data_IF_538713612130
#
_entry.id   IF_538713612130
#
_cell.length_a   1.000
_cell.length_b   1.000
_cell.length_c   1.000
_cell.angle_alpha   90.00
_cell.angle_beta   90.00
_cell.angle_gamma   90.00
#
_symmetry.space_group_name_H-M   'P 1'
#
loop_
_entity.id
_entity.type
_entity.pdbx_description
1 polymer ?
#
# COMPACT_ATOMS: atom_id res chain seq x y z
N UNK A 1 25.31 -8.64 -75.08
CA UNK A 1 25.26 -9.64 -74.16
C UNK A 1 24.28 -9.72 -72.86
N UNK A 2 23.97 -10.73 -72.74
CA UNK A 2 22.67 -10.80 -71.71
C UNK A 2 23.09 -10.55 -70.46
N UNK A 3 22.39 -9.62 -69.40
CA UNK A 3 22.80 -9.31 -68.31
C UNK A 3 21.77 -10.17 -67.36
N UNK A 4 22.30 -11.07 -66.97
CA UNK A 4 21.57 -12.13 -65.74
C UNK A 4 21.84 -11.29 -64.25
N UNK A 5 19.82 -11.30 -64.12
CA UNK A 5 19.43 -11.14 -62.90
C UNK A 5 19.07 -12.47 -61.88
N UNK A 6 19.67 -12.01 -60.68
CA UNK A 6 19.69 -12.95 -59.82
C UNK A 6 18.36 -12.41 -59.30
N UNK A 7 18.29 -14.16 -58.74
CA UNK A 7 16.38 -14.53 -58.42
C UNK A 7 15.95 -13.91 -57.01
N UNK A 8 14.71 -13.17 -57.00
CA UNK A 8 13.85 -13.00 -56.27
C UNK A 8 13.99 -13.42 -54.14
N UNK A 9 14.48 -12.75 -53.35
CA UNK A 9 13.60 -13.22 -52.24
C UNK A 9 13.05 -12.33 -51.79
N UNK A 10 11.47 -12.77 -51.50
CA UNK A 10 10.24 -11.97 -50.77
C UNK A 10 10.89 -11.97 -49.21
N UNK A 11 10.31 -10.79 -48.70
CA UNK A 11 10.72 -10.41 -47.33
C UNK A 11 9.54 -11.20 -46.89
N UNK A 12 9.99 -11.72 -45.49
CA UNK A 12 9.14 -13.00 -44.42
C UNK A 12 8.10 -12.13 -43.91
N UNK A 13 6.98 -12.46 -43.64
CA UNK A 13 5.94 -11.93 -43.00
C UNK A 13 6.36 -11.37 -42.12
N UNK A 14 5.55 -9.98 -41.19
CA UNK A 14 5.98 -9.35 -40.18
C UNK A 14 5.73 -10.33 -39.05
N UNK A 15 6.38 -10.71 -38.30
CA UNK A 15 6.31 -11.50 -36.83
C UNK A 15 5.76 -10.17 -36.25
N UNK A 16 4.00 -11.24 -35.04
CA UNK A 16 3.49 -10.21 -34.65
C UNK A 16 4.10 -9.58 -33.88
N UNK A 17 4.04 -8.11 -34.08
CA UNK A 17 4.36 -7.05 -32.85
C UNK A 17 3.89 -7.62 -31.24
N UNK A 18 5.43 -7.56 -31.08
CA UNK A 18 5.01 -7.84 -29.09
C UNK A 18 4.02 -7.12 -28.86
N UNK A 19 3.28 -8.40 -29.03
CA UNK A 19 2.14 -7.80 -27.09
C UNK A 19 2.53 -7.43 -26.13
N UNK A 20 2.59 -6.23 -25.57
CA UNK A 20 3.76 -5.46 -24.33
C UNK A 20 3.24 -6.65 -23.58
N UNK A 21 4.29 -7.46 -23.12
CA UNK A 21 4.85 -8.18 -21.71
C UNK A 21 3.94 -7.51 -20.72
N UNK A 22 2.74 -7.79 -20.36
CA UNK A 22 2.16 -7.84 -19.29
C UNK A 22 2.46 -8.28 -18.67
N UNK A 23 4.00 -7.80 -17.06
CA UNK A 23 4.23 -8.45 -15.95
C UNK A 23 3.04 -9.17 -15.38
N UNK A 24 3.44 -10.10 -15.04
CA UNK A 24 1.90 -10.91 -14.33
C UNK A 24 1.90 -10.11 -13.31
N UNK A 25 0.36 -9.74 -12.81
CA UNK A 25 0.36 -9.32 -11.69
C UNK A 25 0.81 -9.91 -10.19
N UNK A 26 0.96 -8.90 -9.37
CA UNK A 26 1.91 -9.19 -7.91
C UNK A 26 0.96 -9.48 -6.82
N UNK A 27 0.61 -10.45 -6.90
CA UNK A 27 -0.95 -11.09 -5.75
C UNK A 27 -0.11 -11.71 -4.21
N UNK A 28 -0.24 -10.82 -3.01
CA UNK A 28 0.11 -10.73 -2.25
C UNK A 28 -0.95 -11.04 -1.14
N UNK A 29 -0.63 -12.38 -0.39
CA UNK A 29 -1.34 -12.52 1.14
C UNK A 29 -0.57 -12.09 2.18
N UNK A 30 -1.99 -10.78 2.83
CA UNK A 30 -1.81 -10.40 3.86
C UNK A 30 -2.63 -10.73 5.23
N UNK A 31 -1.29 -10.59 6.22
CA UNK A 31 -1.82 -11.31 7.32
C UNK A 31 -1.79 -10.35 8.53
N UNK A 32 -3.16 -9.70 8.68
CA UNK A 32 -2.94 -8.57 10.08
C UNK A 32 -2.66 -9.16 11.34
N UNK A 33 -1.11 -10.13 11.73
CA UNK A 33 -0.86 -10.36 12.74
C UNK A 33 0.71 -10.20 12.74
N UNK A 34 1.91 -9.37 13.30
CA UNK A 34 2.86 -9.24 13.66
C UNK A 34 3.76 -10.69 14.39
N UNK A 35 5.01 -11.19 13.76
CA UNK A 35 5.92 -11.93 13.61
C UNK A 35 6.48 -12.17 15.41
N UNK A 36 6.26 -10.84 15.94
CA UNK A 36 6.70 -10.19 17.10
C UNK A 36 5.54 -9.94 18.39
N UNK A 37 6.75 -10.75 19.93
CA UNK A 37 5.21 -10.80 20.46
C UNK A 37 5.14 -9.97 21.21
N UNK A 38 3.73 -9.15 21.48
CA UNK A 38 3.65 -7.82 21.69
C UNK A 38 3.56 -6.75 20.54
N UNK A 39 3.43 -7.23 19.82
CA UNK A 39 3.61 -5.98 18.25
C UNK A 39 1.96 -6.22 17.30
N UNK A 40 2.10 -4.96 16.95
CA UNK A 40 0.36 -4.63 15.97
C UNK A 40 1.49 -4.88 14.75
N UNK A 41 0.51 -5.36 13.76
CA UNK A 41 1.53 -5.46 12.79
C UNK A 41 0.83 -6.56 11.19
N UNK A 42 2.03 -6.16 10.26
CA UNK A 42 1.46 -7.33 9.96
C UNK A 42 2.29 -8.18 8.62
N UNK A 43 1.69 -9.49 8.59
CA UNK A 43 3.20 -10.54 7.60
C UNK A 43 2.34 -10.26 6.24
N UNK A 44 3.23 -10.28 5.18
CA UNK A 44 3.07 -10.35 3.65
C UNK A 44 3.94 -11.69 3.18
N UNK A 45 2.38 -12.29 2.62
CA UNK A 45 3.70 -13.48 1.94
C UNK A 45 3.15 -13.28 0.09
N UNK A 46 4.27 -13.72 0.04
CA UNK A 46 3.80 -13.53 -1.72
C UNK A 46 2.86 -14.85 -2.26
N UNK A 47 3.01 -15.00 -3.84
CA UNK A 47 1.96 -16.36 -4.13
C UNK A 47 2.69 -17.51 -3.98
N UNK A 48 3.86 -17.60 -3.55
CA UNK A 48 4.75 -18.88 -3.56
C UNK A 48 4.13 -19.77 -1.99
N UNK A 49 4.17 -18.38 -1.04
CA UNK A 49 4.15 -18.40 0.08
C UNK A 49 5.56 -18.06 1.47
N UNK A 50 6.10 -17.55 0.41
CA UNK A 50 7.58 -17.00 0.68
C UNK A 50 7.35 -15.22 1.73
N UNK A 51 7.89 -15.35 2.69
CA UNK A 51 7.44 -14.38 3.23
C UNK A 51 8.00 -12.78 2.65
N UNK A 52 7.37 -12.34 2.21
CA UNK A 52 7.70 -10.96 1.03
C UNK A 52 8.22 -9.84 2.19
N UNK A 53 7.03 -9.16 2.97
CA UNK A 53 7.45 -8.20 3.90
C UNK A 53 7.03 -8.40 5.14
N UNK A 54 7.63 -7.63 6.46
CA UNK A 54 7.09 -7.27 7.43
C UNK A 54 6.59 -6.23 7.83
N UNK A 55 5.81 -5.88 8.80
CA UNK A 55 5.44 -4.66 9.39
C UNK A 55 5.58 -5.03 10.61
N UNK A 56 5.84 -3.95 11.29
CA UNK A 56 6.36 -4.24 13.01
C UNK A 56 5.57 -2.46 13.17
N UNK A 57 4.90 -2.58 13.64
CA UNK A 57 4.65 -1.13 14.34
C UNK A 57 4.92 -1.24 16.26
N UNK A 58 6.17 -0.32 15.88
CA UNK A 58 6.73 0.05 17.45
C UNK A 58 5.88 0.94 17.74
N UNK A 59 5.39 0.78 18.55
CA UNK A 59 4.49 1.55 19.76
C UNK A 59 5.48 2.12 20.19
N UNK A 60 5.57 3.39 20.18
CA UNK A 60 6.38 5.02 21.24
C UNK A 60 5.39 4.77 22.17
N UNK A 61 5.79 5.08 23.06
CA UNK A 61 5.09 4.76 24.57
C UNK A 61 3.76 5.95 24.86
N UNK A 62 3.76 7.17 23.59
CA UNK A 62 2.67 7.76 23.51
C UNK A 62 1.77 7.49 22.15
N UNK A 63 0.63 7.33 22.30
CA UNK A 63 -0.54 6.81 21.16
C UNK A 63 -1.00 7.67 20.03
N UNK A 64 -0.15 8.88 20.41
CA UNK A 64 -0.28 9.92 19.04
C UNK A 64 1.18 9.96 17.90
N UNK A 65 2.28 9.42 17.80
CA UNK A 65 2.94 9.47 17.06
C UNK A 65 3.63 7.71 16.84
N UNK A 66 2.63 6.88 16.15
CA UNK A 66 2.82 5.57 15.09
C UNK A 66 4.11 5.74 14.30
N UNK A 67 5.11 5.63 14.15
CA UNK A 67 5.55 5.21 12.80
C UNK A 67 5.51 3.96 12.99
N UNK A 68 5.20 3.59 11.30
CA UNK A 68 5.11 2.10 11.26
C UNK A 68 5.49 1.83 10.26
N UNK A 69 6.91 1.06 9.78
CA UNK A 69 7.96 0.28 8.86
C UNK A 69 7.48 -0.92 8.92
N UNK A 70 7.57 -0.50 7.04
CA UNK A 70 7.78 -1.58 6.33
C UNK A 70 9.30 -2.06 6.07
N UNK A 71 9.09 -3.37 6.02
CA UNK A 71 10.56 -3.74 6.22
C UNK A 71 10.49 -5.04 4.86
N UNK A 72 11.47 -5.29 4.60
CA UNK A 72 11.84 -6.66 3.61
C UNK A 72 11.65 -7.88 4.82
N UNK A 73 11.80 -9.67 4.25
CA UNK A 73 11.94 -10.32 4.41
C UNK A 73 12.93 -10.55 5.53
N UNK A 74 14.53 -10.13 5.14
CA UNK A 74 15.40 -9.68 6.13
C UNK A 74 15.07 -8.81 6.82
N UNK A 75 14.42 -8.06 7.03
CA UNK A 75 13.96 -6.78 7.73
C UNK A 75 14.82 -5.38 7.90
N UNK A 76 15.11 -5.33 6.62
CA UNK A 76 15.89 -3.90 5.99
C UNK A 76 14.31 -2.95 6.25
N UNK A 77 14.58 -1.96 6.63
CA UNK A 77 13.16 -0.90 6.10
C UNK A 77 13.46 -0.69 4.42
N UNK A 78 12.31 -0.66 4.48
CA UNK A 78 11.78 -0.09 2.73
C UNK A 78 11.06 1.23 2.86
N UNK A 79 9.85 1.27 3.56
CA UNK A 79 9.10 2.42 3.95
C UNK A 79 9.11 2.68 5.18
N UNK A 80 8.79 4.04 5.97
CA UNK A 80 7.94 4.23 6.83
C UNK A 80 6.93 5.05 6.54
N UNK A 81 5.76 4.86 7.54
CA UNK A 81 4.17 5.30 7.01
C UNK A 81 3.70 5.89 9.02
N UNK A 82 4.20 7.48 8.63
CA UNK A 82 4.05 8.38 9.23
C UNK A 82 2.54 8.89 9.55
N UNK A 83 1.60 8.86 10.34
CA UNK A 83 0.85 9.62 10.99
C UNK A 83 0.92 11.14 11.41
N UNK A 84 0.79 11.96 10.45
CA UNK A 84 0.87 13.61 11.25
C UNK A 84 -0.89 14.06 11.00
N UNK A 85 -0.79 14.62 12.37
CA UNK A 85 -2.13 15.47 12.84
C UNK A 85 -2.07 16.82 12.98
N UNK A 86 -2.52 17.78 11.85
CA UNK A 86 -2.28 19.10 11.88
C UNK A 86 -3.16 19.78 13.26
N UNK A 87 -2.50 20.40 13.36
CA UNK A 87 -2.63 21.21 14.66
C UNK A 87 -4.33 22.54 14.42
N UNK A 88 -4.65 22.31 13.64
CA UNK A 88 -5.84 22.88 13.78
C UNK A 88 -6.94 22.61 14.06
N UNK A 89 -7.58 22.57 15.09
CA UNK A 89 -8.74 21.34 15.64
C UNK A 89 -10.07 21.23 14.55
N UNK A 90 -10.11 19.52 14.65
CA UNK A 90 -10.92 19.15 14.52
C UNK A 90 -10.89 18.62 12.55
N UNK A 91 -10.39 17.17 12.00
CA UNK A 91 -10.88 16.28 11.42
C UNK A 91 -9.70 16.19 10.38
N UNK A 92 -8.74 16.94 9.56
CA UNK A 92 -8.15 16.06 8.38
C UNK A 92 -6.91 15.07 9.36
N UNK A 93 -6.81 14.04 9.88
CA UNK A 93 -5.49 12.92 9.81
C UNK A 93 -4.97 12.96 8.36
N UNK A 94 -3.74 12.67 8.39
CA UNK A 94 -2.93 13.16 7.08
C UNK A 94 -2.02 11.76 7.63
N UNK A 95 -1.80 10.97 6.64
CA UNK A 95 -0.33 9.57 6.39
C UNK A 95 0.30 10.14 5.31
N UNK A 96 1.61 10.16 5.62
CA UNK A 96 2.46 10.25 4.89
C UNK A 96 3.50 9.03 4.49
N UNK A 97 4.10 8.78 3.67
CA UNK A 97 4.98 7.58 3.00
C UNK A 97 5.94 8.38 3.06
N UNK A 98 7.32 8.18 3.66
CA UNK A 98 8.73 8.08 3.47
C UNK A 98 9.30 6.96 2.90
N UNK A 99 10.57 7.64 2.54
CA UNK A 99 11.40 6.66 1.87
C UNK A 99 12.33 6.02 3.42
N UNK A 100 12.23 4.63 3.54
CA UNK A 100 12.99 3.85 4.50
C UNK A 100 14.54 4.01 3.92
N UNK A 101 15.09 4.49 3.15
CA UNK A 101 16.47 4.42 3.19
C UNK A 101 17.03 5.72 3.29
N UNK A 102 16.88 6.51 4.75
CA UNK A 102 17.30 7.35 4.95
C UNK A 102 18.31 6.50 6.07
N UNK A 103 19.65 6.61 5.39
CA UNK A 103 20.40 5.51 5.90
C UNK A 103 20.90 6.10 7.65
N UNK A 104 20.90 5.19 8.23
CA UNK A 104 21.05 5.35 9.75
C UNK A 104 22.41 6.09 9.95
N UNK A 105 23.51 5.93 8.94
CA UNK A 105 24.57 6.61 8.89
C UNK A 105 24.77 7.98 8.63
N UNK A 106 23.54 8.35 7.99
CA UNK A 106 24.04 9.50 7.83
C UNK A 106 23.06 10.73 8.25
N UNK A 107 23.69 11.21 9.71
CA UNK A 107 23.69 12.07 10.24
C UNK A 107 22.29 12.64 10.55
N UNK A 108 21.90 13.07 11.89
CA UNK A 108 20.41 13.34 12.35
C UNK A 108 20.39 14.72 11.81
N UNK A 109 20.50 15.15 10.91
CA UNK A 109 20.07 15.96 9.86
C UNK A 109 19.33 16.14 8.52
N UNK A 110 19.37 14.72 7.88
CA UNK A 110 18.57 14.44 6.39
C UNK A 110 17.63 14.48 7.20
N UNK A 111 16.57 15.13 6.49
CA UNK A 111 15.21 14.93 6.57
C UNK A 111 14.49 13.59 6.01
N UNK A 112 14.02 12.78 6.36
CA UNK A 112 13.56 11.63 5.27
C UNK A 112 12.29 12.13 4.30
N UNK A 113 12.63 11.74 3.09
CA UNK A 113 11.99 11.87 1.63
C UNK A 113 10.62 11.50 1.84
N UNK A 114 9.64 12.70 1.46
CA UNK A 114 8.32 12.12 1.48
C UNK A 114 7.96 11.73 0.21
N UNK A 115 6.96 10.55 0.06
CA UNK A 115 7.25 9.93 -1.33
C UNK A 115 5.49 10.07 -1.48
N UNK A 116 4.69 10.37 -0.75
CA UNK A 116 3.25 10.44 -1.13
C UNK A 116 2.49 10.78 0.40
N UNK A 117 1.72 11.43 0.10
CA UNK A 117 0.66 11.94 1.11
C UNK A 117 -1.32 11.05 1.40
N UNK A 118 -0.87 10.63 2.36
CA UNK A 118 -2.58 9.59 1.93
C UNK A 118 -3.55 10.30 2.65
N UNK A 119 -5.08 10.85 2.57
CA UNK A 119 -5.66 11.79 3.05
C UNK A 119 -7.13 11.05 3.05
N UNK A 120 -7.76 10.83 4.67
CA UNK A 120 -9.22 10.35 4.50
C UNK A 120 -9.99 11.68 4.09
N UNK A 121 -11.36 10.71 2.95
CA UNK A 121 -11.66 11.95 2.11
C UNK A 121 -13.24 11.73 3.05
N UNK A 122 -13.51 12.86 3.23
CA UNK A 122 -15.14 12.84 4.53
C UNK A 122 -16.32 12.34 3.75
N UNK A 123 -16.59 11.36 3.53
CA UNK A 123 -18.42 10.56 2.71
C UNK A 123 -18.91 11.40 3.35
N UNK A 124 -19.24 12.60 2.47
CA UNK A 124 -20.60 13.17 2.42
C UNK A 124 -20.87 13.15 1.29
N UNK A 125 -22.59 12.29 0.86
CA UNK A 125 -23.20 12.29 -0.22
C UNK A 125 -22.75 11.47 -1.68
N UNK A 126 -23.37 10.42 -1.31
CA UNK A 126 -22.79 9.34 -2.37
C UNK A 126 -21.45 8.76 -2.88
N UNK A 127 -20.57 9.74 -2.86
CA UNK A 127 -19.27 9.24 -3.40
C UNK A 127 -18.55 8.04 -2.64
N UNK A 128 -18.09 7.61 -3.45
CA UNK A 128 -17.59 5.97 -3.23
C UNK A 128 -15.97 6.07 -2.73
N UNK A 129 -15.67 7.29 -2.68
CA UNK A 129 -14.12 7.47 -2.57
C UNK A 129 -13.79 7.57 -1.11
N UNK A 130 -12.89 6.65 -0.46
CA UNK A 130 -12.28 6.44 0.98
C UNK A 130 -11.52 7.58 1.00
N UNK A 131 -10.69 7.60 0.33
CA UNK A 131 -9.41 8.22 0.62
C UNK A 131 -8.56 8.60 -0.90
N UNK A 132 -7.97 9.83 -0.75
CA UNK A 132 -7.14 10.74 -1.56
C UNK A 132 -5.62 10.74 -1.02
N UNK A 133 -4.77 10.13 -2.27
CA UNK A 133 -2.88 9.91 -2.38
C UNK A 133 -2.59 10.87 -3.50
N UNK A 134 -1.76 12.13 -2.70
CA UNK A 134 -1.15 12.91 -3.84
C UNK A 134 0.16 12.85 -3.82
N UNK A 135 1.01 12.79 -4.45
CA UNK A 135 2.00 13.47 -4.37
C UNK A 135 3.26 13.84 -2.95
N UNK A 136 3.53 13.77 -2.38
CA UNK A 136 3.84 14.64 -0.89
C UNK A 136 5.07 15.47 -1.19
N UNK A 137 4.36 16.39 -2.18
CA UNK A 137 5.65 17.98 -2.60
C UNK A 137 6.86 17.57 -2.30
N UNK A 138 7.78 16.54 -3.82
CA UNK A 138 9.14 16.34 -3.86
C UNK A 138 9.67 17.99 -3.77
N UNK A 139 11.02 18.49 -3.32
CA UNK A 139 11.65 19.44 -3.66
C UNK A 139 11.34 19.88 -5.03
N UNK A 140 10.92 19.18 -6.16
CA UNK A 140 11.14 19.61 -7.81
C UNK A 140 10.02 19.91 -8.23
N UNK A 141 9.96 21.25 -9.06
CA UNK A 141 8.65 21.34 -10.01
C UNK A 141 8.59 20.07 -10.93
N UNK A 142 7.84 19.31 -10.26
CA UNK A 142 7.07 18.96 -11.03
C UNK A 142 5.78 19.27 -11.70
N UNK A 143 5.11 19.60 -12.81
CA UNK A 143 4.15 20.01 -13.81
C UNK A 143 2.92 19.10 -13.00
N UNK A 144 2.07 19.88 -12.28
CA UNK A 144 0.75 19.23 -11.53
C UNK A 144 0.05 18.23 -12.42
N UNK A 145 0.08 17.99 -14.00
CA UNK A 145 0.24 17.14 -14.66
C UNK A 145 0.66 15.93 -14.66
N UNK A 146 1.63 15.70 -13.87
CA UNK A 146 2.58 14.12 -13.88
C UNK A 146 2.60 13.89 -12.31
N UNK A 147 2.28 14.60 -11.20
CA UNK A 147 2.57 14.18 -9.63
C UNK A 147 1.16 13.25 -10.21
N UNK A 148 1.86 12.04 -9.19
CA UNK A 148 1.09 10.71 -9.20
C UNK A 148 -0.27 11.45 -7.95
N UNK A 149 -1.06 11.00 -8.32
CA UNK A 149 -2.47 11.07 -7.79
C UNK A 149 -3.36 9.84 -7.76
N UNK A 150 -3.71 9.43 -6.93
CA UNK A 150 -4.26 8.25 -6.69
C UNK A 150 -5.60 8.42 -6.15
N UNK A 151 -6.99 7.42 -5.66
CA UNK A 151 -8.22 7.39 -5.64
C UNK A 151 -8.44 6.31 -4.71
N UNK A 152 -8.56 6.23 -3.81
CA UNK A 152 -9.04 4.79 -2.87
C UNK A 152 -10.46 4.67 -2.95
N UNK A 153 -11.51 3.80 -3.79
CA UNK A 153 -12.88 3.45 -3.98
C UNK A 153 -12.87 2.50 -2.86
N UNK A 154 -14.20 2.38 -2.71
CA UNK A 154 -15.02 0.46 -2.05
C UNK A 154 -14.94 1.05 -0.65
N UNK A 155 -14.78 -0.53 0.08
CA UNK A 155 -14.89 0.05 1.51
C UNK A 155 -13.69 -1.44 2.17
N UNK A 156 -13.06 -0.26 2.87
CA UNK A 156 -11.12 -1.31 3.49
C UNK A 156 -12.12 -2.11 4.67
N UNK A 157 -13.42 -1.89 4.88
CA UNK A 157 -13.97 -2.87 6.10
C UNK A 157 -14.47 -3.86 5.62
N UNK A 158 -14.79 -4.27 4.55
CA UNK A 158 -15.12 -5.45 3.98
C UNK A 158 -14.40 -6.09 3.01
N UNK A 159 -13.04 -5.63 3.09
CA UNK A 159 -11.70 -5.89 2.45
C UNK A 159 -12.23 -6.03 0.83
N UNK A 160 -12.59 -4.51 0.57
CA UNK A 160 -13.00 -4.80 -0.71
C UNK A 160 -12.95 -3.17 -1.53
N UNK A 161 -11.35 -2.73 -0.88
CA UNK A 161 -10.98 -1.47 -1.95
C UNK A 161 -10.28 -1.97 -3.14
N UNK A 162 -10.07 -0.68 -3.98
CA UNK A 162 -9.28 -0.44 -5.31
C UNK A 162 -8.63 0.61 -5.21
N UNK A 163 -7.23 0.97 -5.30
CA UNK A 163 -6.53 2.59 -5.53
C UNK A 163 -6.38 2.48 -6.99
N UNK A 164 -6.55 3.43 -7.51
CA UNK A 164 -6.89 3.79 -9.18
C UNK A 164 -5.93 4.92 -9.15
N UNK A 165 -5.58 4.86 -10.34
CA UNK A 165 -4.43 6.45 -10.56
C UNK A 165 -5.73 7.41 -11.41
N UNK A 166 -5.78 8.43 -10.65
CA UNK A 166 -6.51 9.39 -11.32
C UNK A 166 -6.04 10.23 -12.32
N UNK A 167 -4.61 10.28 -12.02
CA UNK A 167 -4.04 11.10 -13.27
C UNK A 167 -4.00 10.23 -14.90
N UNK A 168 -3.66 8.72 -14.55
CA UNK A 168 -3.95 8.29 -16.19
C UNK A 168 -5.23 7.05 -16.11
N UNK A 169 -6.08 8.19 -16.27
CA UNK A 169 -7.52 7.33 -16.53
C UNK A 169 -7.92 6.44 -15.89
N UNK A 170 -8.26 6.42 -14.40
CA UNK A 170 -8.81 5.96 -13.50
C UNK A 170 -8.01 4.20 -13.36
N UNK A 171 -7.18 4.47 -14.12
CA UNK A 171 -6.34 2.45 -14.10
C UNK A 171 -6.26 1.79 -12.64
N UNK A 172 -6.66 1.02 -12.22
CA UNK A 172 -6.64 0.07 -10.88
C UNK A 172 -5.13 -0.25 -10.89
N UNK A 173 -4.02 0.71 -9.94
CA UNK A 173 -3.21 -0.14 -9.70
C UNK A 173 -2.37 -1.09 -8.06
N UNK A 174 -3.74 -1.01 -7.43
CA UNK A 174 -4.05 -1.94 -6.51
C UNK A 174 -5.43 -2.14 -5.78
N UNK A 175 -5.49 -3.33 -5.73
CA UNK A 175 -6.27 -3.73 -5.15
C UNK A 175 -6.38 -4.89 -3.68
N UNK A 176 -7.02 -4.46 -2.90
CA UNK A 176 -7.46 -5.20 -1.78
C UNK A 176 -8.84 -6.29 -1.99
N UNK A 177 -8.82 -7.49 -1.30
CA UNK A 177 -9.70 -8.05 -2.15
C UNK A 177 -9.88 -9.21 -0.63
N UNK A 178 -11.29 -9.60 -0.03
CA UNK A 178 -11.08 -10.38 0.69
C UNK A 178 -10.88 -11.92 0.84
N UNK A 179 -9.79 -12.72 1.67
CA UNK A 179 -9.88 -14.41 1.32
C UNK A 179 -11.02 -14.76 2.20
N UNK A 180 -11.52 -15.39 1.75
CA UNK A 180 -12.78 -16.47 2.03
C UNK A 180 -12.55 -17.25 2.74
N UNK A 181 -13.09 -17.50 3.85
CA UNK A 181 -12.75 -18.67 4.71
C UNK A 181 -11.58 -18.54 6.22
N UNK A 182 -11.08 -17.34 5.86
CA UNK A 182 -9.73 -17.13 6.92
C UNK A 182 -10.29 -15.40 7.94
N UNK A 183 -11.43 -14.89 7.62
CA UNK A 183 -11.87 -13.82 8.50
C UNK A 183 -11.41 -12.95 7.56
N UNK A 184 -11.41 -11.66 8.45
CA UNK A 184 -11.43 -10.30 8.02
C UNK A 184 -9.76 -10.03 8.92
N UNK A 185 -8.76 -10.88 9.15
CA UNK A 185 -7.35 -10.38 9.64
C UNK A 185 -6.72 -11.10 8.31
N UNK A 186 -7.24 -12.13 7.44
CA UNK A 186 -6.45 -12.15 6.13
C UNK A 186 -7.41 -12.02 4.99
N UNK A 187 -6.06 -11.51 3.79
CA UNK A 187 -6.66 -10.89 2.43
C UNK A 187 -5.66 -10.25 1.51
N UNK A 188 -5.91 -10.35 0.40
CA UNK A 188 -5.01 -10.56 -0.82
C UNK A 188 -5.08 -9.03 -1.39
N UNK A 189 -3.61 -8.53 -1.15
CA UNK A 189 -3.14 -7.43 -1.93
C UNK A 189 -2.84 -7.91 -3.36
N UNK A 190 -3.99 -7.20 -4.60
CA UNK A 190 -3.20 -7.71 -6.07
C UNK A 190 -2.97 -6.68 -6.38
N UNK A 191 -1.54 -6.18 -7.01
CA UNK A 191 -0.97 -5.34 -7.79
C UNK A 191 -0.90 -5.75 -9.05
N UNK A 192 -1.90 -4.84 -10.10
CA UNK A 192 -1.67 -5.66 -11.30
C UNK A 192 -0.80 -5.34 -12.44
N UNK A 193 0.09 -4.27 -11.99
CA UNK A 193 1.20 -3.47 -12.96
C UNK A 193 2.15 -3.15 -12.46
N UNK A 194 3.52 -2.75 -13.28
CA UNK A 194 4.28 -2.36 -12.51
C UNK A 194 4.11 -0.37 -11.83
N UNK A 195 3.27 -0.12 -12.49
CA UNK A 195 2.49 2.03 -11.98
C UNK A 195 2.72 2.10 -10.50
N UNK A 196 2.75 1.14 -9.62
CA UNK A 196 2.41 1.11 -8.04
C UNK A 196 3.67 -0.07 -7.75
N UNK A 197 4.66 0.57 -7.12
CA UNK A 197 5.58 -0.97 -6.30
C UNK A 197 4.68 -1.25 -5.57
N UNK A 198 4.82 -2.76 -4.93
CA UNK A 198 4.66 -3.68 -3.96
C UNK A 198 4.80 -3.17 -2.54
N UNK A 199 5.93 -2.76 -2.52
CA UNK A 199 6.20 -1.82 -0.96
C UNK A 199 5.29 -0.93 -1.15
N UNK A 200 4.62 -0.13 -1.78
CA UNK A 200 4.32 1.33 -1.86
C UNK A 200 2.42 0.69 -2.12
N UNK A 201 2.37 0.22 -2.64
CA UNK A 201 1.08 -0.44 -2.45
C UNK A 201 0.62 -0.99 -1.49
N UNK A 202 1.76 -1.73 -0.36
CA UNK A 202 1.82 -2.18 1.28
C UNK A 202 1.53 -0.84 2.05
N UNK A 203 2.13 0.30 1.64
CA UNK A 203 2.35 1.02 2.45
C UNK A 203 0.95 2.28 2.51
N UNK A 204 0.20 1.81 1.54
CA UNK A 204 -1.25 2.53 0.87
C UNK A 204 -2.21 1.65 2.34
N UNK A 205 -2.12 -0.15 2.44
CA UNK A 205 -2.73 -0.63 2.63
C UNK A 205 -2.58 -0.10 4.51
N UNK A 206 -1.24 0.02 4.98
CA UNK A 206 -1.07 0.52 6.57
C UNK A 206 -1.57 1.45 6.30
N UNK A 207 -1.80 2.91 5.72
CA UNK A 207 -2.08 4.05 6.47
C UNK A 207 -3.75 3.83 6.32
N UNK A 208 -4.60 2.68 5.34
CA UNK A 208 -5.89 2.49 5.36
C UNK A 208 -6.37 2.00 6.57
N UNK A 209 -5.40 0.99 6.81
CA UNK A 209 -5.57 0.20 7.99
C UNK A 209 -5.89 1.33 9.26
N UNK A 210 -4.96 1.65 9.71
CA UNK A 210 -4.48 2.76 10.85
C UNK A 210 -6.13 4.23 10.42
N UNK A 211 -6.14 4.48 9.44
CA UNK A 211 -7.84 5.23 9.07
C UNK A 211 -9.05 4.95 9.41
N UNK A 212 -9.10 3.75 9.28
CA UNK A 212 -10.33 3.06 9.34
C UNK A 212 -10.75 1.44 10.26
N UNK A 213 -9.76 1.51 10.99
CA UNK A 213 -9.39 0.26 12.34
C UNK A 213 -10.79 0.63 13.07
N UNK A 214 -11.58 2.29 13.33
CA UNK A 214 -12.31 1.65 14.41
C UNK A 214 -13.70 2.26 13.72
N UNK A 215 -14.07 1.69 12.86
CA UNK A 215 -15.45 1.79 12.11
C UNK A 215 -16.28 0.34 11.88
N UNK A 216 -15.20 -0.95 11.85
CA UNK A 216 -16.00 -2.29 11.99
C UNK A 216 -16.41 -2.56 13.79
N UNK A 217 -17.46 -2.29 13.71
CA UNK A 217 -17.90 -2.78 15.42
C UNK A 217 -18.21 -4.93 14.99
N UNK A 218 -16.78 -4.51 15.26
CA UNK A 218 -16.26 -5.97 16.31
C UNK A 218 -14.98 -6.31 16.75
N UNK A 219 -14.08 -6.27 17.77
CA UNK A 219 -12.99 -6.27 18.09
C UNK A 219 -12.10 -5.23 17.49
N UNK A 220 -12.34 -4.03 18.45
CA UNK A 220 -11.19 -3.23 18.60
C UNK A 220 -9.96 -4.09 19.43
N UNK A 221 -8.51 -3.72 18.74
CA UNK A 221 -7.33 -3.94 19.69
C UNK A 221 -7.14 -3.35 21.26
N UNK A 222 -7.41 -4.27 22.16
CA UNK A 222 -7.68 -4.13 23.50
C UNK A 222 -8.94 -4.62 24.24
N UNK A 223 -9.56 -5.55 25.05
CA UNK A 223 -8.54 -6.12 25.87
C UNK A 223 -8.81 -7.34 25.75
N UNK A 224 -7.41 -8.46 26.40
CA UNK A 224 -8.02 -9.59 27.34
C UNK A 224 -8.62 -8.88 28.48
N UNK A 225 -9.70 -9.30 28.66
CA UNK A 225 -10.37 -9.56 29.38
C UNK A 225 -10.73 -11.23 29.62
N UNK A 226 -9.22 -11.46 30.23
CA UNK A 226 -9.56 -12.40 31.07
C UNK A 226 -9.64 -12.50 32.94
N UNK A 227 -10.84 -12.03 32.98
CA UNK A 227 -11.11 -11.39 34.15
C UNK A 227 -12.27 -12.41 34.37
N UNK A 228 -12.01 -14.17 35.35
CA UNK A 228 -12.98 -14.69 35.38
C UNK A 228 -14.54 -14.14 36.03
N UNK A 229 -15.06 -14.82 35.64
CA UNK A 229 -16.64 -14.95 36.13
C UNK A 229 -16.88 -16.50 36.01
N UNK A 230 -16.69 -16.95 36.66
CA UNK A 230 -17.11 -17.99 37.59
C UNK A 230 -16.11 -18.11 39.17
N UNK A 231 -16.86 -18.16 40.14
CA UNK A 231 -18.09 -18.71 40.45
C UNK A 231 -18.37 -17.79 41.58
N UNK A 232 -20.56 -18.05 41.90
CA UNK A 232 -20.48 -17.38 43.30
C UNK A 232 -22.24 -18.20 42.62
N UNK A 233 -21.73 -19.80 43.75
CA UNK A 233 -22.99 -20.41 44.06
C UNK A 233 -22.44 -20.71 45.67
#
# INVERSE_FOLDING_TARGET
MAKVHPNAVAPPPPEPRAAAEQEPPTVLTVWRKSLLFNCDGFTVYDARGDLAFRVDCYASRSRTRRDVVLMDAGGKPLLTVRRKTRLAGLADRCWVIYDGDADADKSAAATPTPLLSVRRHATSGGCKTLARVDAARLALPLPAAAAPSYVVEGSYGQRACAVRDAARGGAVVAEVQRKEAVGDDVFRLVVPGPRLAAPLAMALVIALDDMFRGGSGAGGWSARSLLGRTLSA
#
